data_IF_976016456052
#
_entry.id   IF_976016456052
#
_cell.length_a   1.000
_cell.length_b   1.000
_cell.length_c   1.000
_cell.angle_alpha   90.00
_cell.angle_beta   90.00
_cell.angle_gamma   90.00
#
_symmetry.space_group_name_H-M   'P 1'
#
loop_
_entity.id
_entity.type
_entity.pdbx_description
1 polymer ?
#
# COMPACT_ATOMS: atom_id res chain seq x y z
N UNK A 1 5.64 7.96 -36.23
CA UNK A 1 6.46 7.47 -35.35
C UNK A 1 6.53 8.24 -34.56
N UNK A 2 5.98 7.93 -33.25
CA UNK A 2 5.09 8.16 -31.59
C UNK A 2 6.20 8.72 -31.13
N UNK A 3 6.29 9.68 -30.74
CA UNK A 3 7.67 10.68 -29.64
C UNK A 3 7.72 10.08 -28.89
N UNK A 4 9.07 9.83 -28.16
CA UNK A 4 9.25 8.97 -27.50
C UNK A 4 9.19 9.89 -26.29
N UNK A 5 8.83 9.16 -24.93
CA UNK A 5 8.24 9.57 -23.76
C UNK A 5 9.14 10.04 -22.89
N UNK A 6 9.02 11.39 -22.75
CA UNK A 6 9.88 12.20 -21.89
C UNK A 6 8.97 11.94 -20.32
N UNK A 7 9.57 12.16 -19.08
CA UNK A 7 9.69 11.95 -17.51
C UNK A 7 10.46 12.29 -16.76
N UNK A 8 10.01 11.96 -15.54
CA UNK A 8 11.23 11.52 -14.72
C UNK A 8 9.85 10.17 -13.74
N UNK A 9 10.85 9.28 -13.03
CA UNK A 9 10.41 8.45 -12.24
C UNK A 9 11.25 8.48 -10.99
N UNK A 10 10.16 8.13 -9.70
CA UNK A 10 10.41 8.91 -8.55
C UNK A 10 10.29 7.49 -7.57
N UNK A 11 11.34 7.04 -6.84
CA UNK A 11 11.52 5.76 -5.91
C UNK A 11 12.21 6.16 -4.60
N UNK A 12 10.91 6.14 -3.35
CA UNK A 12 11.85 6.54 -2.56
C UNK A 12 10.93 5.59 -1.42
N UNK A 13 11.16 6.30 -0.11
CA UNK A 13 10.75 6.21 1.38
C UNK A 13 9.34 6.80 1.67
N UNK A 14 9.11 7.86 0.74
CA UNK A 14 8.08 9.12 1.15
C UNK A 14 6.73 8.51 1.08
N UNK A 15 6.00 8.39 1.98
CA UNK A 15 4.55 8.13 2.08
C UNK A 15 3.75 9.56 1.59
N UNK A 16 2.58 9.64 1.34
CA UNK A 16 1.76 10.95 0.80
C UNK A 16 1.25 11.37 1.65
N UNK A 17 2.52 12.17 2.72
CA UNK A 17 2.22 13.06 3.83
C UNK A 17 2.97 14.24 3.61
N UNK A 18 2.21 15.51 4.61
CA UNK A 18 2.96 16.26 4.86
C UNK A 18 4.58 16.45 5.73
N UNK A 19 4.11 15.42 6.31
CA UNK A 19 5.45 14.66 7.37
C UNK A 19 6.68 14.26 6.51
N UNK A 20 6.62 13.74 5.22
CA UNK A 20 7.55 13.17 4.60
C UNK A 20 7.83 14.39 3.63
N UNK A 21 7.01 14.96 2.45
CA UNK A 21 7.09 15.74 2.33
C UNK A 21 7.45 17.76 2.21
N UNK A 22 6.71 17.96 3.37
CA UNK A 22 7.18 18.98 3.86
C UNK A 22 5.94 19.85 3.90
N UNK A 23 5.71 20.79 4.70
CA UNK A 23 4.81 22.02 4.53
C UNK A 23 5.34 23.46 4.90
N UNK A 24 4.90 24.28 3.97
CA UNK A 24 5.59 25.44 3.69
C UNK A 24 4.90 26.60 5.30
N UNK A 25 5.58 26.93 6.20
CA UNK A 25 5.94 28.07 7.64
C UNK A 25 6.00 29.04 6.95
N UNK A 26 4.55 30.16 7.38
CA UNK A 26 5.39 31.74 7.07
C UNK A 26 5.72 32.01 8.79
N UNK A 27 6.45 33.36 9.18
CA UNK A 27 7.68 33.41 10.05
C UNK A 27 6.04 34.59 10.19
N UNK A 28 4.75 34.62 10.24
CA UNK A 28 4.34 35.69 10.73
C UNK A 28 4.07 35.66 12.32
N UNK A 29 5.83 35.81 12.64
CA UNK A 29 5.44 36.08 14.55
C UNK A 29 5.29 37.94 14.66
N UNK A 30 4.05 38.25 15.10
CA UNK A 30 3.69 39.52 15.92
C UNK A 30 4.74 40.72 15.25
N UNK A 31 4.26 41.53 14.09
CA UNK A 31 4.06 42.79 14.15
C UNK A 31 2.63 43.76 13.57
N UNK A 32 2.13 44.61 14.36
CA UNK A 32 1.03 45.12 14.03
C UNK A 32 2.10 45.96 12.87
N UNK A 33 0.68 46.81 12.60
CA UNK A 33 1.15 48.00 10.86
C UNK A 33 1.67 47.23 10.06
N UNK A 34 0.82 47.76 8.56
CA UNK A 34 1.77 48.12 7.34
C UNK A 34 1.42 47.45 5.90
N UNK A 35 0.32 47.46 5.87
CA UNK A 35 0.28 47.98 4.48
C UNK A 35 1.27 48.08 3.62
N UNK A 36 2.15 47.09 3.29
CA UNK A 36 2.57 47.35 1.90
C UNK A 36 3.02 45.85 1.56
N UNK A 37 2.55 45.59 -0.27
CA UNK A 37 2.46 44.79 -0.78
C UNK A 37 3.54 44.75 -2.01
N UNK A 38 4.19 43.68 -1.00
CA UNK A 38 5.50 42.54 -1.68
C UNK A 38 5.74 41.38 -1.53
N UNK A 39 5.72 40.46 -2.52
CA UNK A 39 6.03 38.91 -2.70
C UNK A 39 7.08 38.59 -2.35
N UNK A 40 7.85 38.74 -1.55
CA UNK A 40 9.19 38.13 -0.55
C UNK A 40 8.67 36.72 -0.19
N UNK A 41 9.55 36.09 -1.07
CA UNK A 41 9.72 34.78 -0.48
C UNK A 41 10.84 34.41 0.74
N UNK A 42 11.16 35.64 1.27
CA UNK A 42 12.01 35.83 2.23
C UNK A 42 12.28 34.80 3.63
N UNK A 43 10.78 35.04 3.87
CA UNK A 43 10.09 34.54 5.14
C UNK A 43 9.39 32.89 5.14
N UNK A 44 9.70 32.26 4.38
CA UNK A 44 9.17 30.96 4.12
C UNK A 44 10.02 29.86 4.48
N UNK A 45 9.78 29.39 5.36
CA UNK A 45 10.36 27.80 5.85
C UNK A 45 9.49 26.71 5.25
N UNK A 46 10.13 25.46 5.21
CA UNK A 46 9.69 24.08 4.22
C UNK A 46 10.15 23.47 6.07
N UNK A 47 9.03 23.01 6.35
CA UNK A 47 9.01 22.04 7.79
C UNK A 47 8.91 20.79 7.45
N UNK A 48 9.65 19.93 7.48
CA UNK A 48 9.39 18.18 7.31
C UNK A 48 9.80 17.45 8.71
N UNK A 49 8.98 16.76 8.96
CA UNK A 49 9.15 16.15 10.48
C UNK A 49 9.81 14.88 10.33
N UNK A 50 9.92 13.77 8.91
CA UNK A 50 10.41 12.47 8.40
C UNK A 50 12.34 12.53 8.38
N UNK A 51 12.73 11.56 8.20
CA UNK A 51 14.13 11.69 7.31
C UNK A 51 13.58 10.69 6.90
N UNK A 52 13.98 10.81 5.07
CA UNK A 52 13.23 10.08 4.10
C UNK A 52 14.26 10.50 2.67
N UNK A 53 14.36 9.34 2.03
CA UNK A 53 15.07 8.86 1.06
C UNK A 53 14.85 8.33 0.02
N UNK A 54 15.01 8.82 -1.08
CA UNK A 54 14.37 8.78 -2.27
C UNK A 54 15.85 9.01 -3.59
N UNK A 55 15.05 8.15 -4.91
CA UNK A 55 15.95 8.28 -5.95
C UNK A 55 15.10 9.00 -7.33
N UNK A 56 15.76 9.55 -8.38
CA UNK A 56 14.71 10.24 -9.45
C UNK A 56 15.53 9.89 -10.63
N UNK A 57 14.80 8.93 -11.11
CA UNK A 57 15.36 8.79 -12.73
C UNK A 57 14.75 10.18 -13.69
N UNK A 58 15.84 10.17 -14.32
CA UNK A 58 15.32 11.69 -15.20
C UNK A 58 15.30 11.53 -16.73
N UNK A 59 14.32 11.52 -17.39
CA UNK A 59 14.47 11.03 -18.89
C UNK A 59 14.41 12.02 -19.54
N UNK A 60 15.35 13.08 -20.15
CA UNK A 60 15.11 14.21 -21.07
C UNK A 60 14.31 13.83 -22.37
N UNK A 61 13.63 15.06 -22.49
CA UNK A 61 13.21 14.95 -23.89
C UNK A 61 14.42 14.63 -25.01
N UNK A 62 14.07 13.68 -26.17
CA UNK A 62 14.85 13.16 -27.11
C UNK A 62 15.38 14.42 -27.45
N UNK A 63 16.91 14.74 -27.36
CA UNK A 63 17.27 16.25 -28.67
C UNK A 63 16.94 16.04 -29.99
N UNK A 64 16.50 16.23 -30.79
CA UNK A 64 16.23 16.27 -32.48
C UNK A 64 17.90 16.46 -33.19
N UNK A 65 18.07 15.05 -33.61
CA UNK A 65 19.55 15.67 -34.73
C UNK A 65 20.60 15.58 -34.72
N UNK A 66 21.76 15.20 -33.78
CA UNK A 66 22.92 15.71 -33.94
C UNK A 66 23.69 14.42 -33.25
N UNK A 67 23.63 13.80 -31.83
CA UNK A 67 24.46 12.89 -31.24
C UNK A 67 24.33 11.62 -31.99
N UNK A 68 25.55 10.94 -32.95
CA UNK A 68 25.43 9.53 -32.45
C UNK A 68 25.81 9.04 -31.99
N UNK A 69 25.02 8.09 -31.40
CA UNK A 69 25.88 6.70 -30.36
C UNK A 69 25.59 6.85 -29.07
N UNK A 70 24.65 7.47 -28.13
CA UNK A 70 23.97 7.41 -27.12
C UNK A 70 22.92 6.47 -27.05
N UNK A 71 23.02 5.24 -26.27
CA UNK A 71 21.74 4.43 -25.64
C UNK A 71 20.88 5.24 -25.14
N UNK A 72 19.84 6.35 -25.58
CA UNK A 72 19.21 7.07 -24.61
C UNK A 72 18.14 5.97 -24.14
N UNK A 73 18.16 5.56 -22.63
CA UNK A 73 17.03 5.20 -22.48
C UNK A 73 16.04 5.71 -22.09
N UNK A 74 14.78 5.44 -22.52
CA UNK A 74 13.48 6.61 -22.62
C UNK A 74 12.57 6.03 -21.06
N UNK A 75 11.70 6.62 -21.04
CA UNK A 75 10.97 6.53 -19.74
C UNK A 75 9.68 5.39 -19.98
N UNK A 76 9.83 4.70 -21.25
CA UNK A 76 9.02 3.48 -21.51
C UNK A 76 10.05 1.86 -21.53
N UNK A 77 11.48 2.38 -20.78
CA UNK A 77 12.50 1.23 -20.54
C UNK A 77 12.42 1.22 -19.33
N UNK A 78 11.10 1.56 -17.89
CA UNK A 78 11.00 1.49 -16.79
C UNK A 78 10.20 0.68 -16.66
N UNK A 79 10.39 -0.81 -16.40
CA UNK A 79 9.95 -1.31 -15.77
C UNK A 79 8.65 -1.27 -14.28
N UNK A 80 7.60 -1.02 -14.50
CA UNK A 80 6.99 -0.58 -12.87
C UNK A 80 6.14 -1.99 -12.02
N UNK A 81 5.92 -1.78 -11.38
CA UNK A 81 5.55 -2.86 -10.55
C UNK A 81 4.45 -3.08 -10.57
N UNK A 82 3.79 -2.50 -10.95
CA UNK A 82 1.79 -2.75 -10.95
C UNK A 82 1.28 -2.10 -12.81
N UNK A 83 0.27 -2.32 -12.84
CA UNK A 83 -0.31 -2.07 -13.94
C UNK A 83 -0.50 -0.63 -14.56
N UNK A 84 -0.41 -0.48 -15.67
CA UNK A 84 -0.46 0.99 -16.39
C UNK A 84 -1.78 0.65 -17.68
N UNK A 85 -2.72 1.76 -17.52
CA UNK A 85 -2.74 2.83 -16.51
C UNK A 85 -3.35 2.32 -15.42
N UNK A 86 -3.35 2.73 -14.51
CA UNK A 86 -3.77 2.68 -13.05
C UNK A 86 -5.40 2.41 -13.31
N UNK A 87 -6.16 1.57 -12.52
CA UNK A 87 -7.51 1.05 -12.78
C UNK A 87 -7.86 1.92 -12.01
N UNK A 88 -9.15 2.94 -12.43
CA UNK A 88 -10.30 4.07 -11.61
C UNK A 88 -10.98 3.02 -10.59
N UNK A 89 -11.12 3.75 -9.49
CA UNK A 89 -12.12 2.84 -8.71
C UNK A 89 -13.24 3.13 -9.33
N UNK A 90 -14.28 1.77 -8.96
CA UNK A 90 -15.27 1.49 -8.94
C UNK A 90 -16.18 2.53 -8.33
N UNK A 91 -17.72 2.63 -8.29
CA UNK A 91 -18.76 3.69 -7.44
C UNK A 91 -18.80 2.92 -6.17
N UNK A 92 -18.71 1.74 -5.95
CA UNK A 92 -18.68 1.09 -4.49
C UNK A 92 -17.26 1.02 -4.00
N UNK A 93 -16.04 1.65 -4.73
CA UNK A 93 -15.02 1.18 -3.82
C UNK A 93 -14.58 2.56 -2.64
N UNK A 94 -14.11 2.21 -2.09
CA UNK A 94 -13.55 3.23 -1.55
C UNK A 94 -12.15 2.85 -0.87
N UNK A 95 -11.23 4.30 -0.30
CA UNK A 95 -9.80 3.85 0.09
C UNK A 95 -10.32 2.97 1.41
N UNK A 96 -8.96 2.41 0.88
CA UNK A 96 -8.05 1.35 2.14
C UNK A 96 -7.54 2.07 3.52
N UNK A 97 -8.81 2.74 3.85
CA UNK A 97 -8.46 3.28 5.00
C UNK A 97 -8.05 2.08 6.15
N UNK A 98 -8.30 2.53 7.79
CA UNK A 98 -8.40 1.93 8.62
C UNK A 98 -9.99 1.11 9.11
N UNK A 99 -10.44 2.40 9.19
CA UNK A 99 -12.32 2.03 9.64
C UNK A 99 -12.79 1.37 8.00
N UNK A 100 -12.26 1.65 6.83
CA UNK A 100 -12.90 1.10 5.76
C UNK A 100 -12.41 -0.56 5.54
N UNK A 101 -11.31 -0.61 6.38
CA UNK A 101 -10.78 -2.27 6.38
C UNK A 101 -11.64 -2.78 7.57
N UNK A 102 -11.61 -2.11 9.01
CA UNK A 102 -12.97 -3.05 9.86
C UNK A 102 -14.00 -3.06 9.31
N UNK A 103 -14.30 -2.32 8.92
CA UNK A 103 -15.96 -2.12 8.34
C UNK A 103 -16.23 -3.50 7.60
N UNK A 104 -15.42 -3.63 6.68
CA UNK A 104 -15.63 -4.52 5.55
C UNK A 104 -15.21 -5.77 5.84
N UNK A 105 -14.68 -6.13 7.12
CA UNK A 105 -13.90 -7.42 7.60
C UNK A 105 -15.52 -7.64 8.75
N UNK A 106 -15.86 -6.65 9.11
CA UNK A 106 -17.37 -6.76 10.15
C UNK A 106 -18.45 -7.21 9.25
N UNK A 107 -18.97 -6.51 8.07
CA UNK A 107 -19.95 -7.09 6.88
C UNK A 107 -19.59 -8.35 6.38
N UNK A 108 -18.73 -9.05 6.08
CA UNK A 108 -17.99 -10.22 6.24
C UNK A 108 -18.31 -11.09 7.03
N UNK A 109 -18.24 -11.20 7.74
CA UNK A 109 -18.31 -11.67 8.85
C UNK A 109 -19.42 -12.21 9.42
N UNK A 110 -20.89 -11.01 9.54
CA UNK A 110 -22.04 -10.88 9.49
C UNK A 110 -22.48 -11.97 8.12
N UNK A 111 -22.22 -11.61 6.90
CA UNK A 111 -22.94 -12.07 5.82
C UNK A 111 -22.01 -14.12 5.80
N UNK A 112 -20.70 -14.20 6.37
CA UNK A 112 -20.62 -15.73 6.86
C UNK A 112 -21.94 -16.31 7.73
N UNK A 113 -22.29 -15.41 8.76
CA UNK A 113 -23.15 -16.08 10.12
C UNK A 113 -24.13 -16.24 9.27
N UNK A 114 -24.86 -15.15 8.59
CA UNK A 114 -26.21 -15.02 7.61
C UNK A 114 -26.14 -16.70 7.00
N UNK A 115 -24.97 -16.63 6.08
CA UNK A 115 -24.99 -18.30 5.58
C UNK A 115 -25.28 -19.34 6.26
N UNK A 116 -24.21 -19.60 7.45
CA UNK A 116 -23.92 -20.72 7.93
C UNK A 116 -25.50 -20.75 8.72
N UNK A 117 -26.65 -19.86 9.02
CA UNK A 117 -27.57 -19.97 9.64
C UNK A 117 -28.53 -20.21 8.65
N UNK A 118 -28.49 -20.29 7.25
CA UNK A 118 -29.13 -20.27 6.35
C UNK A 118 -29.07 -21.56 5.89
N UNK A 119 -27.60 -22.40 6.20
CA UNK A 119 -27.05 -23.41 5.67
C UNK A 119 -27.97 -24.59 6.75
N UNK A 120 -27.72 -24.32 7.95
CA UNK A 120 -28.66 -24.83 9.22
C UNK A 120 -29.90 -24.95 9.00
N UNK A 121 -30.70 -23.93 8.54
CA UNK A 121 -32.18 -24.17 8.81
C UNK A 121 -32.69 -24.72 7.43
N UNK A 122 -31.31 -24.58 6.15
CA UNK A 122 -32.01 -25.78 5.19
C UNK A 122 -31.41 -27.24 5.59
N UNK A 123 -30.50 -27.57 6.41
CA UNK A 123 -30.92 -29.22 6.74
C UNK A 123 -31.59 -29.40 7.74
N UNK A 124 -32.10 -28.50 8.39
CA UNK A 124 -32.93 -28.98 9.75
C UNK A 124 -34.35 -29.04 8.81
N UNK A 125 -34.79 -28.22 7.53
CA UNK A 125 -35.70 -28.78 6.59
C UNK A 125 -35.96 -30.06 5.99
N UNK A 126 -34.62 -30.22 5.68
CA UNK A 126 -34.26 -31.99 5.20
C UNK A 126 -34.14 -32.55 6.03
N UNK A 127 -33.78 -32.52 7.28
CA UNK A 127 -33.79 -33.90 8.55
C UNK A 127 -35.55 -34.19 8.70
N UNK A 128 -36.29 -33.35 8.59
CA UNK A 128 -37.70 -33.55 8.96
C UNK A 128 -38.31 -34.51 7.88
N UNK A 129 -37.47 -34.81 7.04
CA UNK A 129 -38.16 -35.96 5.67
C UNK A 129 -36.97 -36.87 5.65
N UNK A 130 -36.37 -37.39 6.10
CA UNK A 130 -35.34 -38.47 6.98
C UNK A 130 -34.73 -38.45 8.44
N UNK A 131 -36.13 -39.14 9.03
CA UNK A 131 -36.17 -39.93 10.19
C UNK A 131 -34.99 -41.05 10.05
N UNK A 132 -34.05 -41.47 11.42
CA UNK A 132 -33.09 -42.60 11.19
C UNK A 132 -31.82 -42.49 10.12
N UNK A 133 -30.94 -42.28 11.10
CA UNK A 133 -29.81 -42.94 10.96
C UNK A 133 -28.43 -42.01 9.95
N UNK A 134 -27.68 -41.14 10.81
CA UNK A 134 -26.02 -41.52 10.45
C UNK A 134 -25.79 -40.21 11.54
N UNK A 135 -25.07 -40.63 13.04
CA UNK A 135 -24.37 -39.87 13.77
C UNK A 135 -22.88 -40.17 13.48
N UNK A 136 -22.02 -38.99 12.64
CA UNK A 136 -20.67 -39.01 12.34
C UNK A 136 -19.97 -37.31 12.20
N UNK A 137 -20.04 -37.36 13.67
CA UNK A 137 -18.58 -36.85 14.29
C UNK A 137 -18.02 -35.51 13.64
N UNK A 138 -17.80 -34.56 14.06
CA UNK A 138 -17.07 -33.15 13.58
C UNK A 138 -15.59 -33.14 14.18
N UNK A 139 -14.71 -33.51 13.47
CA UNK A 139 -13.69 -33.35 13.89
C UNK A 139 -13.04 -32.22 13.57
N UNK A 140 -12.90 -31.12 14.47
CA UNK A 140 -12.55 -29.87 14.96
C UNK A 140 -11.22 -29.85 15.10
N UNK A 141 -10.41 -29.39 15.37
CA UNK A 141 -9.06 -28.31 16.27
C UNK A 141 -8.11 -29.75 16.23
N UNK A 142 -6.85 -29.58 14.86
CA UNK A 142 -5.96 -29.88 15.02
C UNK A 142 -4.97 -29.01 14.75
N UNK A 143 -5.77 -28.20 13.29
CA UNK A 143 -4.41 -27.36 12.34
C UNK A 143 -4.26 -26.26 13.06
N UNK A 144 -4.55 -25.80 14.10
CA UNK A 144 -4.24 -24.22 14.42
C UNK A 144 -3.19 -24.75 15.85
N UNK A 145 -2.49 -25.49 16.00
CA UNK A 145 -1.72 -25.74 16.72
C UNK A 145 -0.08 -26.14 15.55
N UNK A 146 0.08 -26.37 14.71
CA UNK A 146 0.99 -27.25 13.62
C UNK A 146 1.13 -25.95 13.22
N UNK A 147 0.33 -25.13 13.03
CA UNK A 147 0.99 -23.67 12.25
C UNK A 147 1.49 -22.45 13.05
N UNK A 148 1.72 -22.61 13.90
CA UNK A 148 2.39 -21.93 15.07
C UNK A 148 3.59 -22.57 15.28
N UNK A 149 3.83 -24.03 15.46
CA UNK A 149 5.17 -24.24 15.87
C UNK A 149 6.24 -24.01 14.11
N UNK A 150 5.10 -24.32 13.04
CA UNK A 150 6.04 -24.06 11.47
C UNK A 150 6.76 -22.57 11.53
N UNK A 151 5.91 -21.39 11.79
CA UNK A 151 6.15 -20.52 12.18
C UNK A 151 7.40 -19.86 12.95
N UNK A 152 7.60 -20.77 14.01
CA UNK A 152 8.26 -20.27 14.56
C UNK A 152 9.76 -20.73 14.72
N UNK A 153 9.70 -21.88 13.59
CA UNK A 153 10.84 -22.56 13.32
C UNK A 153 11.40 -21.81 12.32
N UNK A 154 10.30 -21.75 11.24
CA UNK A 154 10.69 -20.67 10.19
C UNK A 154 11.58 -19.24 10.95
N UNK A 155 10.76 -18.82 11.48
CA UNK A 155 11.53 -17.82 12.15
C UNK A 155 12.54 -17.76 12.84
N UNK A 156 13.06 -18.77 13.77
CA UNK A 156 14.19 -18.44 14.29
C UNK A 156 15.62 -18.80 13.05
N UNK A 157 14.88 -19.81 12.32
CA UNK A 157 16.29 -19.87 10.63
C UNK A 157 16.36 -19.06 10.51
N UNK A 158 15.61 -17.88 9.98
CA UNK A 158 16.05 -16.32 9.94
C UNK A 158 16.81 -15.66 10.53
N UNK A 159 16.34 -15.39 11.79
CA UNK A 159 17.25 -14.93 13.02
C UNK A 159 18.73 -15.30 12.79
N UNK A 160 19.09 -16.23 12.77
CA UNK A 160 20.52 -17.47 12.78
C UNK A 160 21.16 -16.78 12.02
N UNK A 161 20.48 -16.21 10.33
CA UNK A 161 21.56 -15.83 9.36
C UNK A 161 21.92 -14.73 9.83
N UNK A 162 21.35 -13.80 10.91
CA UNK A 162 21.86 -12.38 10.81
C UNK A 162 23.07 -12.97 11.81
N UNK A 163 23.64 -13.60 12.83
CA UNK A 163 24.43 -13.27 13.70
C UNK A 163 25.62 -14.03 13.64
N UNK A 164 25.63 -14.46 12.37
CA UNK A 164 26.57 -15.52 11.55
C UNK A 164 27.32 -14.49 10.63
N UNK A 165 26.57 -13.26 10.22
CA UNK A 165 27.48 -12.43 9.50
C UNK A 165 27.97 -11.10 10.37
N UNK A 166 27.89 -11.11 11.70
CA UNK A 166 28.29 -9.89 12.20
C UNK A 166 29.59 -10.64 13.23
N UNK A 167 30.14 -11.65 13.00
CA UNK A 167 31.50 -12.14 13.60
C UNK A 167 32.59 -12.36 12.27
N UNK A 168 33.10 -10.75 12.71
CA UNK A 168 34.42 -10.34 11.96
C UNK A 168 35.10 -9.39 12.61
#
# INVERSE_FOLDING_TARGET
MDAPSSGWVYCGSHNFSAAAWGRPISNSGSQANRLEKGNSSLGLRLHICNYELGIIFIFPPTKTKGDTGENCSNLDDVVLPYVVPAPKYGFKDRPATMQAMREALAELTKQEREKFAEIIATEEMVEEILDEEEEEAIEETSYAVEEKEDEKVYAEQLWSQVDSSQSC
#
